data_IF_939634216803
#
_entry.id   IF_939634216803
#
_cell.length_a   1.000
_cell.length_b   1.000
_cell.length_c   1.000
_cell.angle_alpha   90.00
_cell.angle_beta   90.00
_cell.angle_gamma   90.00
#
_symmetry.space_group_name_H-M   'P 1'
#
loop_
_entity.id
_entity.type
_entity.pdbx_description
1 polymer ?
#
# COMPACT_ATOMS: atom_id res chain seq x y z
N UNK A 1 -9.08 13.68 41.23
CA UNK A 1 -10.07 13.78 39.50
C UNK A 1 -10.17 12.66 38.79
N UNK A 2 -10.79 11.81 39.32
CA UNK A 2 -10.86 10.32 38.13
C UNK A 2 -11.21 11.11 36.55
N UNK A 3 -9.98 10.90 36.07
CA UNK A 3 -10.15 11.10 34.27
C UNK A 3 -10.33 9.85 33.65
N UNK A 4 -11.84 8.93 33.59
CA UNK A 4 -12.29 8.18 33.00
C UNK A 4 -12.24 9.14 31.36
N UNK A 5 -11.46 8.40 30.83
CA UNK A 5 -11.47 8.48 29.10
C UNK A 5 -12.79 7.08 29.04
N UNK A 6 -14.11 7.88 28.64
CA UNK A 6 -14.79 6.98 27.47
C UNK A 6 -14.33 6.88 25.89
N UNK A 7 -13.41 5.77 25.93
CA UNK A 7 -13.45 5.62 24.78
C UNK A 7 -14.62 5.30 23.80
N UNK A 8 -15.07 6.57 23.04
CA UNK A 8 -16.07 6.44 22.19
C UNK A 8 -15.44 5.87 21.08
N UNK A 9 -16.36 3.98 21.63
CA UNK A 9 -16.35 3.33 20.08
C UNK A 9 -16.69 3.84 18.52
N UNK A 10 -15.84 4.04 17.71
CA UNK A 10 -16.10 4.48 16.35
C UNK A 10 -16.75 3.74 15.91
N UNK A 11 -18.10 3.51 15.31
CA UNK A 11 -18.77 2.56 15.00
C UNK A 11 -18.44 2.07 13.78
N UNK A 12 -17.52 0.25 14.12
CA UNK A 12 -17.03 -0.21 13.73
C UNK A 12 -17.47 -0.55 12.46
N UNK A 13 -16.81 -0.34 11.70
CA UNK A 13 -17.17 -1.11 10.34
C UNK A 13 -17.58 -2.44 10.22
N UNK A 14 -18.55 -3.20 9.85
CA UNK A 14 -19.06 -4.47 10.37
C UNK A 14 -18.46 -5.38 8.91
N UNK A 15 -17.07 -5.26 8.65
CA UNK A 15 -16.84 -5.68 7.52
C UNK A 15 -16.59 -6.81 8.16
N UNK A 16 -16.54 -8.26 6.86
CA UNK A 16 -15.75 -9.36 6.89
C UNK A 16 -14.63 -9.14 7.23
N UNK A 17 -13.43 -10.14 7.31
CA UNK A 17 -12.24 -10.47 7.17
C UNK A 17 -11.29 -10.30 5.97
N UNK A 18 -12.40 -10.44 4.88
CA UNK A 18 -12.13 -10.53 3.18
C UNK A 18 -12.03 -9.07 2.82
N UNK A 19 -12.92 -8.42 3.06
CA UNK A 19 -13.94 -7.23 2.76
C UNK A 19 -12.78 -6.70 3.50
N UNK A 20 -11.99 -6.28 4.69
CA UNK A 20 -10.87 -5.76 5.33
C UNK A 20 -9.82 -5.90 4.70
N UNK A 21 -9.62 -7.23 4.32
CA UNK A 21 -7.99 -7.40 3.74
C UNK A 21 -8.12 -6.87 2.24
N UNK A 22 -9.34 -7.02 1.58
CA UNK A 22 -9.38 -5.95 0.12
C UNK A 22 -9.02 -4.99 0.52
N UNK A 23 -9.82 -4.18 1.05
CA UNK A 23 -9.33 -2.53 1.28
C UNK A 23 -8.17 -1.84 1.81
N UNK A 24 -7.52 -3.42 2.82
CA UNK A 24 -6.04 -2.90 2.83
C UNK A 24 -4.92 -3.38 2.08
N UNK A 25 -5.23 -4.04 0.57
CA UNK A 25 -4.93 -4.42 -0.36
C UNK A 25 -4.97 -2.96 -1.42
N UNK A 26 -5.83 -2.49 -1.47
CA UNK A 26 -6.12 -1.26 -2.42
C UNK A 26 -5.72 -0.65 -1.62
N UNK A 27 -5.54 0.15 -0.33
CA UNK A 27 -4.80 1.52 0.50
C UNK A 27 -3.45 1.16 0.01
N UNK A 28 -2.34 0.08 0.13
CA UNK A 28 -1.28 -0.46 0.44
C UNK A 28 -0.50 0.04 -1.41
N UNK A 29 -1.41 -0.33 -2.36
CA UNK A 29 -0.98 -0.40 -3.28
C UNK A 29 -1.34 1.12 -4.06
N UNK A 30 -2.14 2.21 -3.39
CA UNK A 30 -2.20 3.22 -3.78
C UNK A 30 -1.05 4.19 -2.91
N UNK A 31 -0.66 3.82 -1.60
CA UNK A 31 0.46 4.21 -0.80
C UNK A 31 1.89 4.19 -1.47
N UNK A 32 1.99 2.93 -1.77
CA UNK A 32 3.19 2.53 -2.79
C UNK A 32 3.76 3.51 -3.80
N UNK A 33 2.85 3.51 -4.72
CA UNK A 33 2.96 4.45 -5.91
C UNK A 33 2.99 6.03 -5.65
N UNK A 34 2.27 6.14 -4.28
CA UNK A 34 2.65 7.68 -3.76
C UNK A 34 4.11 8.15 -2.98
N UNK A 35 4.80 6.92 -2.64
CA UNK A 35 5.96 6.85 -2.30
C UNK A 35 7.06 6.82 -3.40
N UNK A 36 6.52 5.67 -4.33
CA UNK A 36 7.49 5.29 -5.01
C UNK A 36 7.94 6.86 -6.27
N UNK A 37 6.81 7.62 -6.25
CA UNK A 37 6.84 8.92 -6.96
C UNK A 37 8.00 9.72 -6.23
N UNK A 38 7.15 10.06 -5.31
CA UNK A 38 8.09 10.35 -4.02
C UNK A 38 9.60 10.52 -4.09
N UNK A 39 10.05 9.10 -3.81
CA UNK A 39 11.64 8.52 -4.12
C UNK A 39 12.13 8.78 -5.13
N UNK A 40 11.67 8.90 -6.02
CA UNK A 40 12.24 8.97 -7.53
C UNK A 40 12.92 10.60 -7.36
N UNK A 41 11.24 11.55 -6.99
CA UNK A 41 11.64 12.82 -7.77
C UNK A 41 12.51 13.28 -6.32
N UNK A 42 13.14 12.29 -5.12
CA UNK A 42 14.21 12.91 -3.89
C UNK A 42 15.30 12.31 -4.76
N UNK A 43 15.16 10.98 -5.49
CA UNK A 43 16.77 10.75 -6.01
C UNK A 43 17.34 11.39 -7.23
N UNK A 44 16.34 12.11 -7.97
CA UNK A 44 16.46 13.06 -8.83
C UNK A 44 17.56 14.16 -8.53
N UNK A 45 17.04 14.97 -7.23
CA UNK A 45 17.44 15.75 -6.30
C UNK A 45 18.78 15.64 -5.52
N UNK A 46 18.85 14.49 -5.30
CA UNK A 46 19.75 13.67 -4.66
C UNK A 46 21.13 13.72 -5.71
N UNK A 47 20.90 12.99 -6.94
CA UNK A 47 21.78 13.34 -8.32
C UNK A 47 22.15 14.45 -8.59
N UNK A 48 21.29 15.31 -8.76
CA UNK A 48 21.43 17.14 -8.96
C UNK A 48 22.57 17.62 -7.91
N UNK A 49 22.65 17.42 -6.51
CA UNK A 49 23.17 17.42 -5.57
C UNK A 49 24.78 16.75 -5.41
N UNK A 50 25.00 15.66 -6.05
CA UNK A 50 26.18 15.03 -6.43
C UNK A 50 25.92 13.85 -4.97
N UNK A 51 24.78 13.87 -5.05
CA UNK A 51 24.61 12.54 -3.73
C UNK A 51 24.09 11.26 -4.43
N UNK A 52 25.30 10.79 -5.42
CA UNK A 52 25.07 9.82 -6.43
C UNK A 52 24.40 8.41 -5.84
N UNK A 53 25.13 8.00 -4.59
CA UNK A 53 24.70 6.80 -3.93
C UNK A 53 23.35 7.19 -3.13
N UNK A 54 23.07 7.88 -2.86
CA UNK A 54 21.72 7.89 -1.88
C UNK A 54 20.46 8.33 -3.46
N UNK A 55 21.15 8.64 -4.51
CA UNK A 55 19.77 8.44 -5.27
C UNK A 55 20.05 7.31 -6.14
N UNK A 56 20.97 6.56 -6.17
CA UNK A 56 20.82 5.08 -6.15
C UNK A 56 19.72 4.01 -5.58
N UNK A 57 20.03 4.17 -3.80
CA UNK A 57 19.44 3.93 -2.97
C UNK A 57 17.88 4.24 -2.89
N UNK A 58 17.22 5.59 -3.24
CA UNK A 58 15.50 5.88 -3.48
C UNK A 58 15.18 5.41 -4.70
N UNK A 59 15.90 5.18 -5.61
CA UNK A 59 15.12 4.75 -7.24
C UNK A 59 15.27 2.77 -6.72
N UNK A 60 16.14 2.31 -5.75
CA UNK A 60 15.62 1.19 -5.99
C UNK A 60 14.50 0.57 -4.96
N UNK A 61 14.26 1.36 -3.75
CA UNK A 61 13.28 1.90 -3.31
C UNK A 61 12.02 1.96 -3.64
N UNK A 62 11.95 2.92 -4.75
CA UNK A 62 10.89 2.94 -5.72
C UNK A 62 10.54 1.62 -6.57
N UNK A 63 11.71 0.91 -7.09
CA UNK A 63 11.50 -0.31 -7.63
C UNK A 63 10.96 -1.39 -6.70
N UNK A 64 11.21 -1.53 -5.60
CA UNK A 64 11.07 -2.73 -4.17
C UNK A 64 9.02 -2.34 -4.07
N UNK A 65 8.43 -0.77 -4.04
CA UNK A 65 7.67 -0.75 -4.15
C UNK A 65 6.80 -1.07 -5.24
N UNK A 66 6.77 -1.09 -6.57
CA UNK A 66 6.22 -1.30 -7.96
C UNK A 66 6.13 -2.89 -7.64
N UNK A 67 7.25 -3.53 -7.44
CA UNK A 67 7.34 -5.19 -6.76
C UNK A 67 6.65 -5.71 -6.29
N UNK A 68 6.27 -4.92 -4.97
CA UNK A 68 5.30 -5.18 -3.82
C UNK A 68 3.77 -4.49 -4.26
N UNK A 69 3.60 -3.59 -5.03
CA UNK A 69 2.37 -3.64 -6.19
C UNK A 69 1.71 -4.66 -6.99
N UNK A 70 2.81 -5.24 -7.83
CA UNK A 70 2.46 -6.36 -8.07
C UNK A 70 1.95 -7.56 -7.23
N UNK A 71 2.59 -8.24 -6.72
CA UNK A 71 2.43 -9.36 -5.43
C UNK A 71 0.98 -8.62 -5.11
N UNK A 72 1.07 -7.47 -4.33
CA UNK A 72 -1.01 -7.19 -3.89
C UNK A 72 -2.14 -7.02 -4.82
N UNK A 73 -1.48 -6.82 -6.21
CA UNK A 73 -2.17 -6.84 -7.17
C UNK A 73 -2.60 -8.15 -7.32
N UNK A 74 -2.04 -8.67 -7.52
CA UNK A 74 -2.80 -10.09 -7.81
C UNK A 74 -2.90 -11.05 -6.62
N UNK A 75 -2.28 -10.84 -5.15
CA UNK A 75 -3.53 -11.21 -4.29
C UNK A 75 -4.83 -10.74 -3.95
N UNK A 76 -5.15 -9.16 -4.52
CA UNK A 76 -6.34 -8.67 -4.53
C UNK A 76 -7.22 -9.67 -5.79
N UNK A 77 -6.67 -9.92 -6.91
CA UNK A 77 -7.59 -10.32 -8.19
C UNK A 77 -7.49 -11.78 -7.39
N UNK A 78 -6.78 -13.04 -7.21
CA UNK A 78 -7.09 -13.74 -6.41
C UNK A 78 -8.29 -13.35 -5.43
N UNK A 79 -8.39 -12.47 -4.42
CA UNK A 79 -9.71 -11.85 -3.66
C UNK A 79 -10.67 -12.28 -4.23
N UNK A 80 -10.83 -10.95 -5.28
CA UNK A 80 -12.36 -10.81 -5.97
C UNK A 80 -12.48 -11.92 -7.45
N UNK A 81 -11.31 -12.99 -7.76
CA UNK A 81 -11.91 -13.86 -8.74
C UNK A 81 -12.25 -15.17 -8.18
N UNK A 82 -12.06 -15.66 -6.38
CA UNK A 82 -12.38 -16.26 -5.39
C UNK A 82 -13.89 -15.68 -5.27
N UNK A 83 -14.40 -14.84 -5.33
CA UNK A 83 -15.74 -14.59 -5.18
C UNK A 83 -17.10 -14.96 -6.24
N UNK A 84 -16.24 -15.65 -7.25
CA UNK A 84 -17.11 -15.95 -8.14
C UNK A 84 -17.44 -17.29 -8.18
N UNK A 85 -18.31 -17.78 -7.60
CA UNK A 85 -18.46 -19.12 -7.33
C UNK A 85 -19.02 -19.85 -8.68
N UNK A 86 -18.71 -19.70 -9.82
CA UNK A 86 -18.88 -20.10 -10.85
C UNK A 86 -18.10 -19.74 -12.36
N UNK A 87 -16.86 -20.40 -11.60
CA UNK A 87 -15.91 -19.89 -13.24
C UNK A 87 -16.25 -19.89 -14.47
N UNK A 88 -15.77 -19.62 -15.48
CA UNK A 88 -16.54 -20.13 -16.89
C UNK A 88 -15.71 -21.49 -17.26
N UNK A 89 -16.66 -22.23 -18.01
CA UNK A 89 -16.62 -23.86 -17.96
C UNK A 89 -15.65 -23.96 -19.20
#
# INVERSE_FOLDING_TARGET
MTHHHRDRHSVGSNLSFEEKLIKLLEHWIRHNDEHAKTYNEWGIKANENNLKKVADHLEEAAKLMIQADRQFKEALDYMVGHRDPNPPR
#
